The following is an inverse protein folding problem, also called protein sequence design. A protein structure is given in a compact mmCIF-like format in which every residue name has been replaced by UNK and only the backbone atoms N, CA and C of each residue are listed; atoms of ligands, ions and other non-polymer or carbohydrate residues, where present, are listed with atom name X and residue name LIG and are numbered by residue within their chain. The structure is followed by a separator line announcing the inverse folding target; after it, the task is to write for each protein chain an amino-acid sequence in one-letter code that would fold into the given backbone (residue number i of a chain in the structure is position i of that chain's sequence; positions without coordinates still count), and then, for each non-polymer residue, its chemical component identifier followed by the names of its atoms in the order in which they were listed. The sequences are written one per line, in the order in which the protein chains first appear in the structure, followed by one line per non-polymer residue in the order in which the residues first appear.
data_IF_930700395034
#
_entry.id   IF_930700395034
#
_cell.length_a   1.000
_cell.length_b   1.000
_cell.length_c   1.000
_cell.angle_alpha   90.00
_cell.angle_beta   90.00
_cell.angle_gamma   90.00
#
_symmetry.space_group_name_H-M   'P 1'
#
loop_
_entity.id
_entity.type
_entity.pdbx_description
1 polymer ?
#
# COMPACT_ATOMS: atom_id res chain seq x y z
N UNK A 1 -23.44 -13.90 1.05
CA UNK A 1 -23.95 -12.73 0.72
C UNK A 1 -25.54 -12.98 0.91
N UNK A 2 -26.33 -12.11 2.26
CA UNK A 2 -27.59 -12.21 2.45
C UNK A 2 -28.41 -11.43 1.34
N UNK A 3 -28.94 -12.14 0.12
CA UNK A 3 -30.48 -11.33 -0.54
C UNK A 3 -31.09 -10.65 0.47
N UNK A 4 -31.27 -9.42 0.44
CA UNK A 4 -32.51 -9.06 0.85
C UNK A 4 -33.84 -8.85 0.64
N UNK A 5 -34.87 -9.49 0.43
CA UNK A 5 -36.17 -9.41 0.27
C UNK A 5 -36.70 -7.96 0.63
N UNK A 6 -37.91 -7.72 0.52
CA UNK A 6 -38.84 -6.43 0.61
C UNK A 6 -38.99 -6.19 1.96
N UNK A 7 -38.05 -5.36 2.29
CA UNK A 7 -37.60 -4.37 3.93
C UNK A 7 -38.80 -3.03 3.86
N UNK A 8 -39.55 -2.73 4.77
CA UNK A 8 -39.86 -1.80 4.71
C UNK A 8 -40.19 -1.74 6.31
N UNK A 9 -39.33 -0.58 6.87
CA UNK A 9 -39.25 -0.36 8.32
C UNK A 9 -40.66 0.68 8.43
N UNK A 10 -41.44 0.56 9.01
CA UNK A 10 -42.56 0.92 9.22
C UNK A 10 -42.23 1.14 11.32
N UNK A 11 -42.10 2.66 11.67
CA UNK A 11 -41.31 2.72 12.97
C UNK A 11 -42.24 3.89 13.64
N UNK A 12 -43.27 3.42 14.46
CA UNK A 12 -43.71 4.52 15.11
C UNK A 12 -43.45 5.92 15.52
N UNK A 13 -42.01 5.92 15.32
CA UNK A 13 -40.92 6.96 15.60
C UNK A 13 -40.25 6.80 14.73
N UNK A 14 -40.00 7.66 14.37
CA UNK A 14 -39.08 8.16 12.73
C UNK A 14 -37.61 7.96 13.12
N UNK A 15 -36.76 6.74 12.75
CA UNK A 15 -36.02 6.10 12.61
C UNK A 15 -35.29 5.95 11.26
N UNK A 16 -33.70 6.12 11.74
CA UNK A 16 -33.06 5.75 10.48
C UNK A 16 -32.67 4.24 10.10
N UNK A 17 -32.68 4.22 8.83
CA UNK A 17 -32.36 2.47 8.74
C UNK A 17 -30.65 2.60 7.81
N UNK A 18 -30.10 1.63 9.04
CA UNK A 18 -28.50 1.67 8.46
C UNK A 18 -28.52 -0.31 8.23
N UNK A 19 -28.28 -0.49 6.91
CA UNK A 19 -27.50 -1.58 6.34
C UNK A 19 -26.00 -1.34 6.19
N UNK A 20 -24.94 -2.04 7.10
CA UNK A 20 -23.85 -2.03 7.09
C UNK A 20 -23.04 -3.79 6.88
N UNK A 21 -22.44 -3.90 5.74
CA UNK A 21 -21.27 -5.43 6.01
C UNK A 21 -19.85 -4.72 6.37
N UNK A 22 -19.40 -4.93 7.48
CA UNK A 22 -18.28 -4.63 7.87
C UNK A 22 -17.43 -6.28 8.08
N UNK A 23 -16.07 -5.95 7.78
CA UNK A 23 -15.27 -6.65 7.68
C UNK A 23 -13.84 -6.12 7.89
N UNK A 24 -13.02 -6.37 9.45
CA UNK A 24 -12.26 -5.06 10.07
C UNK A 24 -11.19 -6.26 10.87
N UNK A 25 -10.25 -6.02 10.13
CA UNK A 25 -9.19 -6.53 10.91
C UNK A 25 -7.90 -5.95 11.58
N UNK A 26 -8.09 -5.45 12.98
CA UNK A 26 -6.74 -4.51 13.62
C UNK A 26 -6.31 -5.53 14.17
N UNK A 27 -4.51 -4.93 14.06
CA UNK A 27 -3.90 -5.68 14.93
C UNK A 27 -3.32 -4.74 15.97
N UNK A 28 -3.65 -4.67 17.04
CA UNK A 28 -3.35 -3.30 18.00
C UNK A 28 -1.55 -4.45 18.54
N UNK A 29 -1.12 -3.01 18.72
CA UNK A 29 0.48 -3.63 19.24
C UNK A 29 1.08 -3.89 20.78
N UNK A 30 0.32 -4.95 21.00
CA UNK A 30 0.71 -5.69 22.04
C UNK A 30 1.38 -6.99 21.96
N UNK A 31 2.38 -6.63 22.19
CA UNK A 31 3.33 -7.97 21.91
C UNK A 31 3.37 -9.86 22.08
N UNK A 32 2.05 -9.56 21.06
CA UNK A 32 1.65 -11.12 20.87
C UNK A 32 1.69 -10.93 19.46
N UNK A 33 2.65 -11.18 19.44
CA UNK A 33 2.95 -11.11 17.04
C UNK A 33 2.26 -12.72 16.90
N UNK A 34 0.77 -12.67 15.98
CA UNK A 34 0.22 -13.40 15.52
C UNK A 34 1.10 -14.40 14.93
N UNK A 35 1.35 -15.95 15.08
CA UNK A 35 2.15 -16.62 14.73
C UNK A 35 1.59 -16.60 13.60
N UNK A 36 1.91 -16.21 12.68
CA UNK A 36 1.90 -16.51 10.96
C UNK A 36 2.62 -17.38 10.68
N UNK A 37 2.22 -18.60 11.37
CA UNK A 37 2.82 -20.00 10.66
C UNK A 37 1.89 -20.30 9.21
N UNK A 38 2.77 -19.79 8.25
CA UNK A 38 2.88 -19.45 6.67
C UNK A 38 3.26 -21.15 6.17
N UNK A 39 2.27 -21.58 6.25
CA UNK A 39 2.04 -23.34 6.04
C UNK A 39 1.99 -22.79 4.15
N UNK A 40 2.99 -22.92 3.34
CA UNK A 40 3.66 -22.59 1.89
C UNK A 40 2.61 -22.49 0.97
N UNK A 41 1.02 -21.94 1.26
CA UNK A 41 -0.03 -21.58 -0.08
C UNK A 41 0.41 -19.98 0.18
N UNK A 42 0.16 -19.58 -1.31
CA UNK A 42 0.30 -18.11 -1.37
C UNK A 42 -0.82 -17.63 -1.13
N UNK A 43 -1.94 -18.03 -0.16
CA UNK A 43 -3.21 -16.76 -0.04
C UNK A 43 -2.35 -15.31 0.23
N UNK A 44 -2.86 -14.41 -0.39
CA UNK A 44 -3.31 -13.06 0.08
C UNK A 44 -4.23 -13.09 1.27
N UNK A 45 -4.22 -12.38 2.15
CA UNK A 45 -5.22 -11.98 3.05
C UNK A 45 -6.25 -11.03 2.47
N UNK A 46 -7.24 -12.00 2.42
CA UNK A 46 -8.12 -10.81 1.90
C UNK A 46 -9.22 -10.35 3.10
N UNK A 47 -9.89 -9.27 3.39
CA UNK A 47 -10.59 -8.79 4.24
C UNK A 47 -11.43 -8.22 3.35
N UNK A 48 -13.06 -9.14 3.07
CA UNK A 48 -13.99 -9.04 1.97
C UNK A 48 -15.10 -8.33 2.87
N UNK A 49 -16.05 -6.81 2.58
CA UNK A 49 -17.05 -6.54 3.22
C UNK A 49 -17.86 -6.24 1.98
N UNK A 50 -19.15 -6.95 1.46
CA UNK A 50 -19.82 -6.87 0.48
C UNK A 50 -21.42 -6.97 1.31
N UNK A 51 -22.66 -5.75 0.33
CA UNK A 51 -23.83 -5.29 0.46
C UNK A 51 -24.47 -5.58 -0.55
N UNK A 52 -25.44 -6.50 -0.76
CA UNK A 52 -26.22 -6.54 -2.17
C UNK A 52 -27.33 -6.29 -1.68
N UNK A 53 -28.21 -5.15 -2.39
CA UNK A 53 -30.05 -5.03 -2.73
C UNK A 53 -30.43 -5.59 -3.65
N UNK A 54 -31.00 -6.87 -3.82
CA UNK A 54 -31.36 -7.19 -5.20
C UNK A 54 -31.99 -6.53 -5.70
N UNK A 55 -32.62 -7.13 -7.05
CA UNK A 55 -33.26 -6.53 -7.87
C UNK A 55 -34.91 -6.15 -7.17
N UNK A 56 -35.61 -7.15 -6.92
CA UNK A 56 -36.74 -7.23 -5.79
C UNK A 56 -36.99 -6.68 -4.96
N UNK A 57 -35.73 -6.26 -4.49
CA UNK A 57 -35.96 -5.37 -2.87
C UNK A 57 -36.29 -4.20 -2.96
N UNK A 58 -37.05 -4.08 -1.99
CA UNK A 58 -37.24 -2.32 -1.45
C UNK A 58 -37.22 -1.74 -0.43
N UNK A 59 -36.42 -0.80 -0.44
CA UNK A 59 -35.85 -0.45 1.22
C UNK A 59 -36.61 0.86 0.82
N UNK A 60 -37.56 0.97 2.25
CA UNK A 60 -38.24 2.37 2.29
C UNK A 60 -38.16 3.05 3.73
N UNK A 61 -37.65 4.25 4.22
CA UNK A 61 -37.35 4.54 5.20
C UNK A 61 -37.93 6.51 5.13
N UNK A 62 -38.55 6.41 6.47
CA UNK A 62 -38.78 7.75 6.52
C UNK A 62 -37.85 8.81 7.43
N UNK A 63 -36.64 8.57 7.46
CA UNK A 63 -35.68 9.37 7.50
C UNK A 63 -34.69 9.46 6.68
N UNK A 64 -33.57 8.85 7.30
CA UNK A 64 -32.10 8.67 6.47
C UNK A 64 -31.97 6.86 5.72
N UNK A 65 -31.60 6.75 5.20
CA UNK A 65 -31.17 5.26 4.90
C UNK A 65 -29.65 5.51 4.54
N UNK A 66 -28.96 4.65 5.01
CA UNK A 66 -27.79 4.51 4.57
C UNK A 66 -27.14 2.89 3.82
N UNK A 67 -26.59 2.52 3.34
CA UNK A 67 -26.29 1.41 2.68
C UNK A 67 -25.07 1.63 2.29
N UNK A 68 -24.14 0.39 3.18
CA UNK A 68 -22.50 0.74 3.28
C UNK A 68 -21.85 -0.31 2.95
N UNK A 69 -20.28 -0.52 2.79
CA UNK A 69 -19.78 -1.72 2.66
C UNK A 69 -18.55 -0.92 3.58
N UNK A 70 -17.94 -1.76 4.15
CA UNK A 70 -16.33 -1.13 4.98
C UNK A 70 -15.55 -2.98 5.47
N UNK A 71 -14.87 -2.22 4.66
CA UNK A 71 -13.60 -3.22 5.30
C UNK A 71 -11.60 -2.74 5.48
N UNK A 72 -11.44 -2.80 6.75
CA UNK A 72 -10.28 -1.78 6.90
C UNK A 72 -9.71 -3.28 7.81
N UNK A 73 -7.88 -3.19 7.32
CA UNK A 73 -6.72 -3.63 7.63
C UNK A 73 -5.86 -2.75 8.11
N UNK A 74 -5.59 -2.78 9.58
CA UNK A 74 -4.88 -2.22 10.35
C UNK A 74 -3.58 -2.77 11.04
N UNK A 75 -2.61 -2.60 10.56
CA UNK A 75 -1.17 -3.30 11.50
C UNK A 75 -0.31 -2.63 11.74
N UNK A 76 0.90 -2.64 12.94
CA UNK A 76 1.95 -1.80 13.13
C UNK A 76 3.02 -2.96 13.60
N UNK A 77 3.84 -3.64 12.95
CA UNK A 77 4.99 -3.96 12.98
C UNK A 77 6.38 -3.91 13.29
N UNK A 78 6.85 -3.82 14.26
CA UNK A 78 8.49 -3.70 14.50
C UNK A 78 9.24 -4.80 14.59
N UNK A 79 9.61 -5.17 13.73
CA UNK A 79 10.71 -6.48 14.07
C UNK A 79 12.21 -5.90 14.12
N UNK A 80 12.64 -5.88 14.98
CA UNK A 80 14.12 -5.63 15.98
C UNK A 80 14.63 -7.17 15.71
N UNK A 81 15.37 -7.56 14.99
CA UNK A 81 16.74 -8.69 14.97
C UNK A 81 17.51 -8.52 15.51
N UNK A 82 17.81 -9.13 16.77
CA UNK A 82 19.14 -8.61 17.64
C UNK A 82 18.72 -9.13 19.14
N UNK A 83 18.26 -10.46 19.83
CA UNK A 83 17.99 -11.08 20.60
C UNK A 83 18.28 -12.75 20.19
N UNK A 84 19.31 -13.50 20.99
CA UNK A 84 20.48 -13.91 21.04
C UNK A 84 19.32 -15.68 21.58
N UNK A 85 18.47 -16.27 20.99
CA UNK A 85 17.99 -17.42 20.79
C UNK A 85 18.24 -17.97 19.37
N UNK A 86 18.58 -18.89 19.16
CA UNK A 86 19.44 -20.09 18.38
C UNK A 86 18.28 -20.60 17.55
N UNK A 87 17.09 -20.36 17.11
CA UNK A 87 15.61 -21.34 16.68
C UNK A 87 14.94 -21.07 16.18
N UNK A 88 15.21 -19.37 15.90
CA UNK A 88 14.07 -18.87 14.85
C UNK A 88 14.23 -18.99 13.39
N UNK A 89 13.69 -19.69 13.16
CA UNK A 89 13.91 -19.49 11.55
C UNK A 89 13.67 -18.57 11.25
N UNK A 90 14.37 -17.96 10.13
CA UNK A 90 14.34 -16.63 9.96
C UNK A 90 12.79 -16.58 9.20
N UNK A 91 11.99 -15.58 9.62
CA UNK A 91 10.27 -15.35 10.00
C UNK A 91 10.99 -14.08 8.54
N UNK A 92 10.41 -14.63 7.71
CA UNK A 92 10.46 -13.88 6.39
C UNK A 92 9.45 -12.96 7.03
N UNK A 93 9.64 -11.31 7.01
CA UNK A 93 8.27 -10.14 7.59
C UNK A 93 8.30 -9.62 5.70
N UNK A 94 7.14 -9.90 5.85
CA UNK A 94 6.64 -9.53 4.80
C UNK A 94 4.57 -9.04 4.52
N UNK A 95 3.89 -8.63 4.66
CA UNK A 95 2.73 -8.23 4.68
C UNK A 95 2.07 -8.18 3.20
N UNK A 96 1.35 -9.34 3.10
CA UNK A 96 0.35 -9.32 1.83
C UNK A 96 -1.07 -9.44 1.81
N UNK A 97 -1.53 -7.71 2.00
CA UNK A 97 -3.11 -7.58 2.62
C UNK A 97 -3.78 -7.27 1.38
N UNK A 98 -4.78 -7.50 0.86
CA UNK A 98 -6.21 -6.76 0.47
C UNK A 98 -7.05 -6.51 1.07
N UNK A 99 -7.78 -5.60 1.03
CA UNK A 99 -9.05 -5.29 1.38
C UNK A 99 -9.64 -4.69 0.30
N UNK A 100 -11.10 -5.06 0.74
CA UNK A 100 -12.74 -4.93 -0.71
C UNK A 100 -13.69 -4.71 0.05
N UNK A 101 -14.05 -3.52 -0.49
CA UNK A 101 -15.51 -2.91 0.57
C UNK A 101 -16.20 -3.11 -1.47
N UNK A 102 -17.62 -3.90 -1.40
CA UNK A 102 -18.31 -3.74 -2.41
C UNK A 102 -19.40 -3.75 -2.15
N UNK A 103 -20.55 -2.72 -2.62
CA UNK A 103 -21.48 -1.96 -2.28
C UNK A 103 -22.47 -2.39 -3.65
N UNK A 104 -23.77 -3.07 -3.82
CA UNK A 104 -24.38 -3.32 -5.15
C UNK A 104 -26.02 -2.81 -4.76
N UNK A 105 -26.72 -2.05 -5.38
CA UNK A 105 -27.86 -1.81 -5.34
C UNK A 105 -28.60 -2.00 -6.76
N UNK A 106 -29.29 -3.49 -7.06
CA UNK A 106 -30.00 -3.22 -8.32
C UNK A 106 -31.93 -3.18 -7.86
N UNK A 107 -32.26 -3.12 -6.49
CA UNK A 107 -33.78 -2.95 -5.89
C UNK A 107 -33.92 -1.25 -5.63
N UNK A 108 -35.22 -0.95 -5.18
CA UNK A 108 -35.50 0.21 -5.19
C UNK A 108 -35.54 0.97 -4.04
N UNK A 109 -34.81 1.93 -3.70
CA UNK A 109 -34.41 2.78 -2.15
C UNK A 109 -34.80 4.15 -2.34
N UNK A 110 -35.92 4.41 -1.11
CA UNK A 110 -36.53 5.51 -0.74
C UNK A 110 -36.38 5.79 0.67
N UNK A 111 -35.66 7.06 0.89
CA UNK A 111 -35.82 7.60 1.92
C UNK A 111 -36.45 9.12 2.08
N UNK A 112 -37.01 9.01 2.77
CA UNK A 112 -38.06 10.37 3.04
C UNK A 112 -36.43 11.51 3.49
N UNK A 113 -35.87 11.29 4.23
CA UNK A 113 -34.76 11.41 4.96
C UNK A 113 -33.77 11.89 3.48
N UNK A 114 -32.09 11.80 4.08
CA UNK A 114 -31.26 11.66 2.94
C UNK A 114 -30.69 10.36 2.87
N UNK A 115 -30.00 9.71 1.59
CA UNK A 115 -29.74 8.61 1.19
C UNK A 115 -28.33 8.52 1.00
N UNK A 116 -27.31 7.50 1.58
CA UNK A 116 -26.29 7.54 1.09
C UNK A 116 -25.73 5.55 0.62
N UNK A 117 -24.94 5.55 0.00
CA UNK A 117 -24.62 4.39 -0.29
C UNK A 117 -23.24 4.54 -0.82
N UNK A 118 -22.45 3.78 -0.05
CA UNK A 118 -20.88 3.88 -0.14
C UNK A 118 -20.21 2.72 -0.02
N UNK A 119 -19.48 2.82 -0.18
CA UNK A 119 -18.60 1.53 -0.18
C UNK A 119 -17.08 1.82 0.16
N UNK A 120 -16.74 1.58 1.17
CA UNK A 120 -15.45 2.32 1.77
C UNK A 120 -14.02 1.00 2.28
N UNK A 121 -12.85 0.96 1.66
CA UNK A 121 -12.03 0.11 1.32
C UNK A 121 -10.66 0.92 2.09
N UNK A 122 -9.88 0.72 3.23
CA UNK A 122 -9.02 0.85 4.21
C UNK A 122 -8.19 0.07 4.28
N UNK A 123 -6.80 0.04 4.03
CA UNK A 123 -5.34 -0.59 4.50
C UNK A 123 -4.49 0.44 4.92
N UNK A 124 -4.24 0.08 5.70
CA UNK A 124 -3.03 0.80 6.73
C UNK A 124 -1.70 -0.07 7.58
N UNK A 125 -0.64 -0.16 7.19
CA UNK A 125 0.16 -0.66 7.48
C UNK A 125 1.34 -0.21 7.69
N UNK A 126 2.45 -0.23 9.01
CA UNK A 126 3.51 0.02 9.28
C UNK A 126 4.58 -1.25 9.38
N UNK A 127 5.42 -1.36 8.56
CA UNK A 127 6.50 -2.63 9.51
C UNK A 127 7.93 -2.02 8.86
N UNK A 128 8.53 -2.16 10.09
CA UNK A 128 9.82 -1.73 10.43
C UNK A 128 10.93 -2.55 10.40
N UNK A 129 11.74 -3.31 9.65
CA UNK A 129 12.50 -4.11 10.05
C UNK A 129 14.11 -3.46 10.43
N UNK A 130 14.71 -3.97 11.68
CA UNK A 130 16.12 -3.42 11.63
C UNK A 130 16.97 -4.58 12.19
N UNK A 131 18.03 -4.58 12.15
CA UNK A 131 18.70 -5.35 12.20
C UNK A 131 19.97 -4.78 12.74
N UNK A 132 19.80 -4.98 14.72
CA UNK A 132 21.02 -4.45 15.28
C UNK A 132 21.96 -5.40 15.76
N UNK A 133 22.62 -6.64 15.29
CA UNK A 133 23.47 -7.22 16.08
C UNK A 133 24.30 -8.18 14.83
N UNK A 134 25.48 -8.40 14.77
CA UNK A 134 25.71 -9.35 13.37
C UNK A 134 26.13 -10.27 14.78
N UNK A 135 25.86 -11.82 13.94
CA UNK A 135 25.60 -13.39 14.43
C UNK A 135 24.43 -13.88 14.56
N UNK A 136 23.63 -12.84 14.39
CA UNK A 136 21.72 -13.70 14.85
C UNK A 136 21.16 -13.95 13.40
N UNK A 137 20.73 -15.10 13.05
CA UNK A 137 19.54 -15.06 13.08
C UNK A 137 18.92 -15.48 11.40
N UNK A 138 19.77 -14.87 10.79
CA UNK A 138 19.50 -15.28 9.25
C UNK A 138 20.03 -16.72 8.48
N UNK A 139 20.49 -17.52 8.72
CA UNK A 139 21.49 -19.29 8.96
C UNK A 139 21.10 -19.50 7.58
N UNK A 140 19.50 -19.35 7.50
CA UNK A 140 19.51 -19.61 5.61
C UNK A 140 20.03 -18.45 4.72
N UNK A 141 19.99 -17.51 4.76
CA UNK A 141 21.20 -16.97 4.21
C UNK A 141 22.96 -17.26 4.03
N UNK A 142 23.03 -17.91 5.79
CA UNK A 142 24.35 -18.14 5.66
C UNK A 142 24.81 -19.49 4.68
N UNK A 143 23.64 -20.59 4.92
CA UNK A 143 23.80 -21.25 3.75
C UNK A 143 23.50 -21.13 2.36
N UNK A 144 22.77 -20.14 2.05
CA UNK A 144 22.66 -19.39 0.55
C UNK A 144 24.05 -18.99 0.25
N UNK A 145 24.97 -17.94 0.99
CA UNK A 145 26.05 -17.51 0.76
C UNK A 145 27.44 -17.99 1.08
N UNK A 146 27.44 -19.18 1.26
CA UNK A 146 28.51 -20.16 1.77
C UNK A 146 29.21 -19.37 2.70
N UNK A 147 30.49 -19.14 2.85
CA UNK A 147 31.41 -18.31 3.34
C UNK A 147 31.35 -17.10 4.00
N UNK A 148 30.71 -16.14 3.63
CA UNK A 148 29.93 -14.69 3.87
C UNK A 148 29.27 -14.55 4.50
N UNK A 149 29.18 -13.95 5.23
CA UNK A 149 28.38 -13.39 6.84
C UNK A 149 27.65 -12.64 5.71
N UNK A 150 26.39 -12.60 5.68
CA UNK A 150 25.93 -11.11 4.77
C UNK A 150 24.54 -10.87 5.80
N UNK A 151 25.09 -9.61 6.67
CA UNK A 151 23.88 -8.67 7.16
C UNK A 151 22.79 -8.05 6.33
N UNK A 152 21.20 -8.91 6.18
CA UNK A 152 20.33 -8.57 5.63
C UNK A 152 18.92 -8.02 6.87
N UNK A 153 18.78 -6.84 6.05
CA UNK A 153 17.52 -6.26 6.71
C UNK A 153 16.15 -5.98 5.56
N UNK A 154 15.60 -7.20 5.53
CA UNK A 154 14.55 -7.48 4.46
C UNK A 154 13.37 -6.63 5.16
N UNK A 155 12.66 -5.60 4.21
CA UNK A 155 11.10 -5.41 4.15
C UNK A 155 10.54 -5.39 3.21
N UNK A 156 9.38 -6.32 2.87
CA UNK A 156 8.26 -6.56 1.60
C UNK A 156 7.13 -6.31 2.09
N UNK A 157 6.21 -5.58 1.83
CA UNK A 157 4.70 -5.17 1.93
C UNK A 157 3.94 -5.02 0.13
N UNK A 158 3.18 -5.74 0.25
CA UNK A 158 1.81 -5.86 -0.93
C UNK A 158 0.61 -5.35 -0.28
N UNK A 159 0.32 -4.18 0.12
CA UNK A 159 -0.94 -3.65 -0.04
C UNK A 159 -2.27 -3.12 -1.08
N UNK A 160 -3.14 -3.61 -1.28
CA UNK A 160 -4.35 -3.19 -1.83
C UNK A 160 -5.62 -2.56 -1.03
N UNK A 161 -6.38 -1.75 -1.96
CA UNK A 161 -7.41 -1.46 -1.74
C UNK A 161 -8.45 -1.28 -2.64
N UNK A 162 -9.46 -1.88 -2.51
CA UNK A 162 -10.95 -1.76 -3.59
C UNK A 162 -12.02 -1.36 -3.26
N UNK A 163 -12.41 -0.15 -3.33
CA UNK A 163 -13.56 -0.16 -3.30
C UNK A 163 -14.61 0.18 -4.28
N UNK A 164 -15.87 -0.55 -4.37
CA UNK A 164 -16.83 -0.66 -5.71
C UNK A 164 -18.05 -0.22 -4.98
N UNK A 165 -19.31 0.75 -6.08
CA UNK A 165 -20.51 1.25 -5.29
C UNK A 165 -21.13 0.98 -6.80
N UNK A 166 -21.73 -0.37 -6.80
CA UNK A 166 -22.68 -0.34 -7.99
C UNK A 166 -24.27 -0.17 -8.20
N UNK A 167 -24.46 1.16 -8.62
CA UNK A 167 -26.09 0.92 -9.26
C UNK A 167 -26.49 0.45 -10.62
N UNK A 168 -27.23 -0.85 -10.09
CA UNK A 168 -27.77 -1.50 -11.52
C UNK A 168 -28.76 -1.04 -12.26
N UNK A 169 -28.92 -1.39 -13.71
CA UNK A 169 -30.03 -1.03 -14.48
C UNK A 169 -31.50 -0.99 -13.81
N UNK A 170 -31.96 -1.48 -12.77
CA UNK A 170 -33.07 -1.41 -12.54
C UNK A 170 -32.97 -0.97 -11.24
N UNK A 171 -32.14 -0.52 -10.43
CA UNK A 171 -32.67 0.30 -9.52
C UNK A 171 -32.45 1.69 -9.19
N UNK A 172 -33.63 1.90 -8.78
CA UNK A 172 -34.34 3.68 -8.04
C UNK A 172 -33.83 4.03 -7.20
N UNK A 173 -33.06 5.14 -6.67
CA UNK A 173 -32.70 5.55 -5.51
C UNK A 173 -33.77 6.69 -5.68
N UNK A 174 -34.10 6.87 -4.09
CA UNK A 174 -34.82 8.48 -4.28
C UNK A 174 -34.63 9.04 -2.73
N UNK A 175 -34.13 9.84 -2.22
CA UNK A 175 -33.73 10.95 -1.58
C UNK A 175 -34.63 12.20 -1.48
N UNK A 176 -35.98 12.37 -0.62
CA UNK A 176 -36.58 13.17 -0.47
C UNK A 176 -36.25 14.61 0.55
N UNK A 177 -35.29 14.12 1.30
CA UNK A 177 -34.97 15.21 2.15
C UNK A 177 -33.86 16.25 1.88
N UNK A 178 -33.43 17.35 2.29
CA UNK A 178 -32.40 18.20 2.31
C UNK A 178 -31.29 18.30 2.67
N UNK A 179 -30.21 18.72 1.92
CA UNK A 179 -28.62 18.74 2.43
C UNK A 179 -28.63 19.32 3.63
N UNK A 180 -27.69 18.68 4.65
CA UNK A 180 -27.50 18.61 6.02
C UNK A 180 -26.42 19.52 6.06
N UNK A 181 -26.81 20.84 6.83
CA UNK A 181 -25.60 22.17 6.77
C UNK A 181 -25.38 22.15 8.14
N UNK A 182 -23.95 22.35 8.72
CA UNK A 182 -23.38 23.44 9.81
C UNK A 182 -23.05 24.50 9.67
N UNK A 183 -23.85 25.13 10.35
CA UNK A 183 -23.91 26.80 9.27
C UNK A 183 -23.98 27.13 8.13
N UNK A 184 -22.99 27.68 7.57
CA UNK A 184 -23.13 27.86 6.34
C UNK A 184 -21.81 26.65 5.54
N UNK A 185 -21.65 25.85 6.50
CA UNK A 185 -20.67 24.96 5.65
C UNK A 185 -21.56 23.67 5.39
N UNK A 186 -21.65 23.17 3.84
CA UNK A 186 -22.27 21.77 3.49
C UNK A 186 -21.64 20.45 4.12
N UNK A 187 -22.33 19.88 5.09
CA UNK A 187 -21.82 18.34 6.24
C UNK A 187 -22.03 16.95 5.00
N UNK A 188 -23.53 16.95 4.47
CA UNK A 188 -23.91 15.75 4.05
C UNK A 188 -24.54 16.63 2.86
N UNK A 189 -24.75 15.81 1.80
CA UNK A 189 -25.52 15.85 0.84
C UNK A 189 -27.08 15.18 0.87
N UNK A 190 -28.30 15.42 0.42
CA UNK A 190 -29.53 15.04 0.67
C UNK A 190 -29.08 13.11 -0.53
N UNK A 191 -28.36 13.02 -1.20
CA UNK A 191 -28.37 11.76 -2.21
C UNK A 191 -26.45 12.15 -2.30
N UNK A 192 -25.99 10.58 -1.48
CA UNK A 192 -24.89 10.15 -1.82
C UNK A 192 -24.24 8.77 -2.33
N UNK A 193 -23.82 8.88 -3.68
CA UNK A 193 -23.47 7.08 -3.57
C UNK A 193 -21.70 7.33 -4.56
N UNK A 194 -20.98 6.37 -3.34
CA UNK A 194 -19.48 7.03 -3.43
C UNK A 194 -18.36 5.58 -3.12
N UNK A 195 -17.80 5.69 -3.69
CA UNK A 195 -16.49 4.84 -3.00
C UNK A 195 -15.44 5.45 -3.17
N UNK A 196 -14.61 5.14 -1.56
CA UNK A 196 -13.44 5.63 -1.05
C UNK A 196 -12.87 4.18 -0.87
N UNK A 197 -11.35 4.38 -1.55
CA UNK A 197 -10.32 3.60 -1.36
C UNK A 197 -8.74 4.26 -0.82
N UNK A 198 -8.26 3.77 0.36
CA UNK A 198 -7.23 4.20 0.84
C UNK A 198 -6.31 3.15 1.02
N UNK A 199 -5.02 3.23 0.98
CA UNK A 199 -4.09 2.69 1.24
C UNK A 199 -2.80 3.40 1.79
N UNK A 200 -2.32 2.86 2.86
CA UNK A 200 -1.11 3.82 3.65
C UNK A 200 -0.57 2.65 4.23
N UNK A 201 0.55 2.82 3.77
CA UNK A 201 2.17 2.07 4.33
C UNK A 201 3.29 2.80 4.35
N UNK A 202 3.83 2.14 5.58
CA UNK A 202 5.17 2.68 6.00
C UNK A 202 5.71 1.41 6.14
N UNK A 203 7.24 1.31 5.06
CA UNK A 203 7.90 0.08 5.05
C UNK A 203 9.45 0.88 5.58
N UNK A 204 10.21 0.32 6.38
CA UNK A 204 11.48 0.35 6.70
C UNK A 204 12.37 -0.57 6.51
N UNK A 205 13.21 -0.77 6.06
CA UNK A 205 14.40 -1.68 6.57
C UNK A 205 15.58 -1.22 6.55
N UNK A 206 16.57 -1.37 7.87
CA UNK A 206 17.41 -0.82 8.24
C UNK A 206 18.53 -1.79 8.99
N UNK A 207 19.94 -1.19 8.51
CA UNK A 207 20.91 -2.19 9.37
C UNK A 207 21.48 -0.72 9.88
N UNK A 208 21.76 -1.00 11.45
CA UNK A 208 22.10 -0.68 11.82
C UNK A 208 23.29 -0.55 13.19
N UNK A 209 23.94 -0.38 13.35
CA UNK A 209 25.29 -0.66 14.64
C UNK A 209 25.71 -2.11 14.66
N UNK A 210 25.86 -2.79 13.58
CA UNK A 210 26.39 -4.15 13.09
C UNK A 210 27.95 -4.12 13.76
N UNK A 211 27.97 -4.89 14.58
CA UNK A 211 29.47 -5.33 15.61
C UNK A 211 30.13 -6.32 14.63
N UNK A 212 31.02 -6.49 13.93
CA UNK A 212 31.66 -7.74 13.51
C UNK A 212 33.15 -7.78 14.67
N UNK A 213 32.78 -8.78 15.14
CA UNK A 213 33.38 -9.67 15.73
C UNK A 213 34.02 -10.63 15.14
N UNK A 214 35.81 -10.85 15.12
CA UNK A 214 36.59 -11.89 14.99
C UNK A 214 36.37 -12.35 13.61
N UNK A 215 36.07 -11.07 12.58
CA UNK A 215 36.47 -12.33 11.01
C UNK A 215 37.99 -12.44 10.92
N UNK A 216 38.15 -13.59 10.53
CA UNK A 216 39.84 -13.42 9.50
C UNK A 216 39.69 -12.98 8.61
N UNK A 217 41.19 -12.28 8.62
CA UNK A 217 41.31 -11.12 7.27
C UNK A 217 41.29 -10.62 6.54
N UNK A 218 40.52 -11.79 5.65
CA UNK A 218 39.98 -11.69 4.35
C UNK A 218 38.57 -11.53 3.95
N UNK A 219 37.73 -11.24 4.07
CA UNK A 219 36.51 -11.11 4.23
C UNK A 219 35.44 -9.66 4.02
N UNK A 220 35.39 -9.51 3.10
CA UNK A 220 34.30 -8.50 3.35
C UNK A 220 32.93 -9.11 3.72
N UNK A 221 32.29 -7.95 4.99
CA UNK A 221 31.21 -8.03 5.23
C UNK A 221 30.12 -6.90 4.89
N UNK A 222 28.85 -7.87 4.32
CA UNK A 222 28.48 -6.97 3.40
C UNK A 222 26.95 -6.89 4.71
N UNK A 223 26.62 -5.28 4.76
CA UNK A 223 25.45 -4.57 5.22
C UNK A 223 24.60 -4.22 4.45
N UNK A 224 23.12 -4.79 4.01
CA UNK A 224 22.50 -5.28 2.86
C UNK A 224 20.71 -4.47 4.05
N UNK A 225 20.66 -3.39 3.73
CA UNK A 225 18.85 -2.93 3.59
C UNK A 225 17.94 -3.28 2.09
N UNK A 226 16.88 -4.23 2.06
CA UNK A 226 16.57 -4.34 0.99
C UNK A 226 14.85 -4.36 1.63
N UNK A 227 14.29 -3.39 1.27
CA UNK A 227 12.85 -2.66 0.96
C UNK A 227 11.85 -3.01 -0.34
N UNK A 228 11.34 -3.81 -1.00
CA UNK A 228 10.11 -3.82 -1.60
C UNK A 228 8.65 -3.42 -1.24
N UNK A 229 7.92 -2.42 -1.64
CA UNK A 229 6.98 -2.42 -1.69
C UNK A 229 6.10 -2.34 -2.87
N UNK A 230 4.44 -2.90 -2.69
CA UNK A 230 3.56 -2.27 -4.14
C UNK A 230 2.30 -2.28 -3.05
N UNK A 231 1.84 -0.75 -3.07
CA UNK A 231 1.14 -0.11 -2.94
C UNK A 231 -0.50 0.01 -4.02
N UNK A 232 -1.54 -0.40 -3.59
CA UNK A 232 -2.65 0.16 -4.81
C UNK A 232 -3.71 0.46 -4.07
N UNK A 233 -4.28 1.26 -4.49
CA UNK A 233 -5.74 1.98 -4.52
C UNK A 233 -6.37 2.22 -5.37
N UNK A 234 -7.72 1.98 -5.37
CA UNK A 234 -8.75 1.57 -5.94
C UNK A 234 -9.89 1.91 -6.30
N UNK A 235 -10.66 3.03 -6.60
CA UNK A 235 -12.33 3.61 -6.12
C UNK A 235 -13.15 3.36 -7.24
N UNK A 236 -14.15 2.44 -7.58
CA UNK A 236 -14.99 2.75 -8.45
C UNK A 236 -16.30 2.65 -8.47
N UNK A 237 -16.64 3.23 -9.19
CA UNK A 237 -18.08 4.12 -9.17
C UNK A 237 -19.03 3.75 -10.43
N UNK A 238 -20.48 3.08 -10.89
CA UNK A 238 -20.89 2.58 -11.78
C UNK A 238 -22.10 2.90 -11.35
N UNK A 239 -22.86 4.13 -11.93
CA UNK A 239 -24.47 4.19 -12.11
C UNK A 239 -25.03 3.91 -13.36
N UNK A 240 -25.55 2.47 -13.51
CA UNK A 240 -26.37 2.23 -14.53
C UNK A 240 -28.31 2.35 -14.32
N UNK A 241 -28.74 2.83 -13.33
CA UNK A 241 -29.76 3.21 -12.58
C UNK A 241 -30.20 4.83 -12.61
N UNK A 242 -31.03 4.64 -11.77
CA UNK A 242 -32.18 6.27 -11.56
C UNK A 242 -32.01 6.74 -10.58
N UNK A 243 -30.96 7.97 -10.03
CA UNK A 243 -30.66 8.61 -8.66
C UNK A 243 -31.73 10.25 -8.83
N UNK A 244 -32.09 10.29 -7.71
CA UNK A 244 -32.77 11.22 -7.93
C UNK A 244 -33.34 12.23 -6.13
N UNK A 245 -32.23 13.01 -6.12
CA UNK A 245 -32.66 14.18 -4.86
C UNK A 245 -33.30 15.30 -5.03
N UNK A 246 -34.70 14.61 -4.72
CA UNK A 246 -36.01 15.97 -4.99
C UNK A 246 -35.76 17.02 -4.43
N UNK A 247 -35.25 17.63 -2.65
CA UNK A 247 -35.11 18.75 -2.74
C UNK A 247 -33.43 19.30 -2.02
N UNK A 248 -32.78 18.48 -2.51
CA UNK A 248 -31.16 18.55 -2.24
C UNK A 248 -30.17 18.10 -3.14
N UNK A 249 -29.00 18.47 -2.81
CA UNK A 249 -27.92 17.95 -3.84
C UNK A 249 -27.53 16.62 -4.12
N UNK A 250 -27.14 15.60 -5.36
CA UNK A 250 -26.85 14.38 -5.38
C UNK A 250 -25.23 14.20 -5.29
N UNK A 251 -24.55 13.49 -5.13
CA UNK A 251 -23.04 13.56 -5.07
C UNK A 251 -22.43 12.21 -5.50
N UNK A 252 -21.80 11.99 -6.74
CA UNK A 252 -21.31 10.38 -7.38
C UNK A 252 -19.81 10.65 -7.31
N UNK A 253 -19.32 10.07 -6.17
CA UNK A 253 -17.78 10.14 -6.45
C UNK A 253 -16.97 9.03 -6.24
N UNK A 254 -15.93 8.55 -6.61
CA UNK A 254 -15.04 7.92 -6.85
C UNK A 254 -13.60 8.68 -6.17
N UNK A 255 -13.58 7.83 -4.71
CA UNK A 255 -12.38 8.90 -4.14
C UNK A 255 -11.35 7.71 -4.01
N UNK A 256 -9.47 7.74 -4.28
CA UNK A 256 -8.55 6.77 -4.08
C UNK A 256 -7.72 7.74 -3.64
N UNK A 257 -7.38 7.27 -2.50
CA UNK A 257 -6.07 8.05 -1.91
C UNK A 257 -5.06 6.82 -1.57
N UNK A 258 -3.26 7.30 -1.51
CA UNK A 258 -2.37 6.60 -1.74
C UNK A 258 -1.30 7.59 -0.81
N UNK A 259 -1.19 6.61 0.35
CA UNK A 259 0.38 6.72 1.05
C UNK A 259 1.25 6.29 0.70
N UNK A 260 2.65 6.25 0.51
CA UNK A 260 3.55 5.30 0.11
C UNK A 260 4.71 5.92 0.65
N UNK A 261 5.28 5.39 1.74
CA UNK A 261 6.33 5.84 2.54
C UNK A 261 7.18 4.25 2.90
N UNK A 262 8.42 4.39 2.01
CA UNK A 262 9.60 3.77 2.42
C UNK A 262 11.31 3.61 2.31
N UNK A 263 11.62 3.28 2.87
CA UNK A 263 12.84 3.60 3.32
C UNK A 263 13.67 2.50 3.24
N UNK A 264 14.84 2.12 2.89
CA UNK A 264 16.22 1.24 2.61
C UNK A 264 17.61 1.87 3.37
N UNK A 265 17.44 1.68 4.46
CA UNK A 265 18.78 2.23 4.83
C UNK A 265 19.78 1.07 5.84
N UNK A 266 20.97 1.04 4.75
CA UNK A 266 21.92 -0.01 4.91
C UNK A 266 23.15 1.46 5.87
N UNK A 267 23.37 0.94 7.19
CA UNK A 267 24.78 1.51 7.58
C UNK A 267 25.58 0.58 8.71
N UNK A 268 26.55 0.29 8.78
CA UNK A 268 27.89 0.12 9.85
C UNK A 268 28.41 0.84 10.79
N UNK A 269 28.23 0.89 12.35
CA UNK A 269 29.17 1.63 12.88
C UNK A 269 30.34 1.25 13.37
N UNK A 270 30.37 0.03 13.99
CA UNK A 270 31.69 -0.10 14.51
C UNK A 270 32.39 -1.48 14.16
N UNK A 271 34.17 -1.51 14.12
CA UNK A 271 34.59 -3.11 13.93
C UNK A 271 35.35 -3.12 15.54
N UNK A 272 35.37 -4.18 15.75
CA UNK A 272 36.37 -4.56 17.07
C UNK A 272 37.72 -4.13 16.87
N UNK A 273 38.35 -4.35 18.04
CA UNK A 273 39.76 -3.55 17.89
C UNK A 273 40.46 -5.02 17.36
N UNK A 274 41.36 -4.51 16.18
CA UNK A 274 42.33 -5.47 15.31
C UNK A 274 41.39 -5.44 14.25
N UNK A 275 40.79 -4.34 13.46
CA UNK A 275 40.07 -4.86 12.49
C UNK A 275 40.42 -3.90 10.98
N UNK A 276 42.12 -3.48 11.07
CA UNK A 276 42.62 -2.77 10.47
C UNK A 276 42.50 -3.26 9.10
N UNK A 277 41.93 -4.56 8.64
CA UNK A 277 41.87 -4.92 7.32
C UNK A 277 40.69 -4.93 6.71
N UNK A 278 39.49 -5.45 7.79
CA UNK A 278 38.15 -5.96 7.39
C UNK A 278 37.08 -5.39 6.40
N UNK A 279 37.37 -5.14 5.32
CA UNK A 279 36.37 -4.24 4.38
C UNK A 279 34.33 -4.49 4.24
N UNK A 280 34.28 -3.29 5.05
CA UNK A 280 33.01 -2.95 4.75
C UNK A 280 31.92 -2.67 3.40
N UNK A 281 31.25 -3.27 3.70
CA UNK A 281 29.77 -2.97 2.68
C UNK A 281 28.94 -2.71 2.85
N UNK A 282 28.22 -1.58 2.57
CA UNK A 282 26.91 -1.26 2.63
C UNK A 282 26.10 -0.63 1.28
N UNK A 283 25.14 -1.86 1.36
CA UNK A 283 24.17 -1.70 -0.03
C UNK A 283 22.70 -1.50 0.39
N UNK A 284 22.23 -0.29 0.20
CA UNK A 284 20.87 0.31 0.27
C UNK A 284 20.10 -0.17 -1.31
N UNK A 285 19.07 -0.82 -0.91
CA UNK A 285 18.39 -1.54 -2.29
C UNK A 285 16.30 -1.03 -2.00
N UNK A 286 15.96 0.00 -2.13
CA UNK A 286 14.59 0.05 -2.81
C UNK A 286 13.85 -0.07 -4.04
N UNK A 287 13.22 -0.83 -3.90
CA UNK A 287 11.81 -1.03 -5.04
C UNK A 287 10.74 -0.64 -3.94
N UNK A 288 9.65 0.46 -4.79
CA UNK A 288 8.39 1.20 -4.58
C UNK A 288 7.85 0.88 -5.92
N UNK A 289 6.58 0.47 -5.92
CA UNK A 289 5.50 0.55 -7.02
C UNK A 289 4.16 1.19 -5.93
N UNK A 290 3.64 2.43 -6.50
CA UNK A 290 2.36 2.65 -6.01
C UNK A 290 1.36 2.69 -7.57
N UNK A 291 0.58 2.60 -7.26
CA UNK A 291 -1.22 2.33 -8.39
C UNK A 291 -2.15 3.23 -7.56
N UNK A 292 -2.85 4.34 -7.93
CA UNK A 292 -4.08 4.79 -7.34
C UNK A 292 -4.83 5.71 -8.62
N UNK A 293 -5.70 5.06 -8.55
CA UNK A 293 -7.05 4.77 -9.65
C UNK A 293 -8.52 5.42 -9.71
N UNK A 294 -9.29 6.16 -10.09
CA UNK A 294 -10.68 6.66 -9.34
C UNK A 294 -11.45 6.47 -10.40
N UNK A 295 -12.47 5.77 -10.42
CA UNK A 295 -13.03 5.78 -11.74
C UNK A 295 -15.00 6.42 -11.27
N UNK A 296 -15.46 7.07 -12.25
CA UNK A 296 -16.63 7.92 -11.66
C UNK A 296 -17.54 6.97 -13.74
N UNK A 297 -18.70 6.06 -13.42
CA UNK A 297 -18.90 6.21 -14.68
C UNK A 297 -20.39 6.28 -14.96
N UNK A 298 -21.50 7.36 -15.46
CA UNK A 298 -22.49 7.31 -15.46
C UNK A 298 -22.91 6.51 -17.00
N UNK A 299 -23.84 5.22 -16.95
CA UNK A 299 -23.98 4.35 -18.31
C UNK A 299 -25.20 5.52 -19.08
N UNK A 300 -25.42 4.87 -20.22
CA UNK A 300 -26.13 5.32 -21.36
C UNK A 300 -27.89 5.80 -21.00
N UNK A 301 -28.33 4.77 -20.38
CA UNK A 301 -29.33 4.60 -19.64
C UNK A 301 -29.38 5.34 -18.39
N UNK A 302 -28.54 5.74 -17.63
CA UNK A 302 -28.52 6.12 -16.37
C UNK A 302 -29.31 7.79 -16.17
N UNK A 303 -30.13 7.97 -14.94
CA UNK A 303 -30.43 9.40 -14.84
C UNK A 303 -30.42 9.76 -13.41
N UNK A 304 -29.72 10.75 -13.83
CA UNK A 304 -29.53 11.74 -12.26
C UNK A 304 -29.97 12.90 -12.16
N UNK A 305 -30.74 13.60 -11.17
CA UNK A 305 -31.89 14.29 -11.27
C UNK A 305 -31.72 14.92 -10.06
N UNK A 306 -30.82 16.48 -9.65
CA UNK A 306 -31.15 17.06 -8.13
C UNK A 306 -31.46 18.53 -7.96
N UNK A 307 -32.36 18.56 -7.45
CA UNK A 307 -32.98 20.18 -7.15
C UNK A 307 -31.91 21.15 -6.86
N UNK A 308 -31.07 20.40 -5.94
CA UNK A 308 -30.17 21.12 -5.93
C UNK A 308 -28.70 21.18 -6.92
N UNK A 309 -27.11 20.99 -6.33
CA UNK A 309 -26.00 20.75 -7.44
C UNK A 309 -26.00 18.84 -7.67
N UNK A 310 -25.59 18.88 -9.00
CA UNK A 310 -25.09 17.74 -9.08
C UNK A 310 -23.88 17.19 -9.68
N UNK A 311 -22.86 16.46 -8.75
CA UNK A 311 -21.91 16.40 -8.60
C UNK A 311 -21.32 14.87 -9.19
N UNK A 312 -20.33 15.13 -10.12
CA UNK A 312 -19.87 13.07 -10.67
C UNK A 312 -18.29 13.69 -11.04
N UNK A 313 -17.81 12.80 -10.44
CA UNK A 313 -16.23 13.17 -9.74
C UNK A 313 -15.56 12.00 -9.33
N UNK A 314 -14.14 11.84 -10.08
CA UNK A 314 -13.44 10.69 -9.68
C UNK A 314 -12.20 11.86 -9.41
N UNK A 315 -11.39 11.34 -8.31
CA UNK A 315 -10.47 12.04 -7.47
C UNK A 315 -9.25 11.01 -7.23
N UNK A 316 -8.21 11.26 -7.16
CA UNK A 316 -7.00 10.47 -6.93
C UNK A 316 -6.19 11.63 -6.25
N UNK A 317 -5.47 10.95 -5.01
CA UNK A 317 -4.50 11.94 -4.25
C UNK A 317 -3.45 11.06 -3.85
N UNK A 318 -2.50 11.47 -4.13
CA UNK A 318 -0.80 10.56 -4.13
C UNK A 318 -0.17 11.53 -3.20
N UNK A 319 0.45 10.60 -2.07
CA UNK A 319 1.94 10.95 -1.22
C UNK A 319 2.76 9.99 -1.26
N UNK A 320 3.63 10.32 -1.88
CA UNK A 320 5.12 9.48 -2.10
C UNK A 320 6.03 9.83 -0.99
N UNK A 321 6.89 9.46 -0.43
CA UNK A 321 7.94 9.88 0.15
C UNK A 321 9.13 8.01 -0.01
N UNK A 322 10.03 8.16 -0.62
CA UNK A 322 10.95 7.01 -0.71
C UNK A 322 12.51 7.32 -0.84
N UNK A 323 13.05 6.60 0.49
CA UNK A 323 14.20 7.11 0.74
C UNK A 323 15.71 5.76 0.58
N UNK A 324 16.63 5.42 -0.18
CA UNK A 324 17.56 4.95 -0.07
C UNK A 324 18.60 5.27 0.42
N UNK A 325 19.62 4.85 1.82
CA UNK A 325 20.82 5.18 1.99
C UNK A 325 21.61 3.85 2.48
N UNK A 326 22.86 4.12 1.88
CA UNK A 326 24.36 3.73 2.37
C UNK A 326 25.14 4.74 3.17
N UNK A 327 25.43 4.31 4.41
CA UNK A 327 26.89 5.25 5.21
C UNK A 327 27.39 4.18 5.91
N UNK A 328 28.75 4.08 5.69
CA UNK A 328 29.81 3.91 6.28
C UNK A 328 30.71 4.64 7.28
N UNK A 329 31.04 3.80 8.49
CA UNK A 329 32.37 5.03 8.89
C UNK A 329 33.79 4.97 8.35
N UNK A 330 35.10 5.28 8.51
CA UNK A 330 36.52 5.41 8.24
C UNK A 330 36.86 4.12 7.10
N UNK A 331 35.99 2.78 7.10
CA UNK A 331 36.68 1.59 6.40
C UNK A 331 35.73 0.97 5.44
N UNK A 332 35.05 2.02 5.13
CA UNK A 332 33.62 1.13 4.19
C UNK A 332 34.45 1.11 2.73
N UNK A 333 34.80 0.40 2.19
CA UNK A 333 34.96 -0.22 0.81
C UNK A 333 34.02 -0.35 -0.43
N UNK A 334 32.59 0.20 0.26
CA UNK A 334 31.69 0.19 -0.91
C UNK A 334 30.63 0.53 -0.31
N UNK A 335 30.16 1.58 -0.95
CA UNK A 335 28.69 2.03 -0.41
C UNK A 335 27.85 2.20 -1.97
N UNK A 336 26.79 1.35 -1.47
CA UNK A 336 26.03 1.47 -2.69
C UNK A 336 24.42 1.48 -2.58
N UNK A 337 23.68 2.25 -3.24
CA UNK A 337 22.47 2.60 -2.68
C UNK A 337 21.30 2.30 -4.19
N UNK A 338 20.81 2.14 -4.02
CA UNK A 338 19.43 1.92 -5.55
C UNK A 338 18.04 1.93 -5.14
N UNK A 339 17.61 3.23 -5.49
CA UNK A 339 16.32 3.53 -5.22
C UNK A 339 15.32 3.69 -6.35
N UNK A 340 14.56 2.68 -6.64
CA UNK A 340 13.33 2.53 -8.13
C UNK A 340 12.12 2.91 -7.56
N UNK A 341 11.35 3.73 -7.87
CA UNK A 341 10.09 4.25 -7.65
C UNK A 341 9.56 4.33 -8.98
N UNK A 342 8.20 3.65 -8.88
CA UNK A 342 6.98 3.77 -10.02
C UNK A 342 5.33 4.19 -9.18
N UNK A 343 5.27 5.60 -9.91
CA UNK A 343 4.09 5.47 -9.42
C UNK A 343 2.95 5.51 -10.53
N UNK A 344 1.72 5.44 -10.90
CA UNK A 344 0.76 5.52 -11.93
C UNK A 344 -0.67 5.46 -10.85
N UNK A 345 -0.89 6.85 -11.49
CA UNK A 345 -2.67 7.78 -11.29
C UNK A 345 -2.92 8.15 -12.06
N UNK A 346 -4.26 7.68 -12.14
CA UNK A 346 -5.42 8.39 -13.02
C UNK A 346 -6.55 8.13 -12.37
N UNK A 347 -7.20 9.50 -12.69
CA UNK A 347 -8.47 9.53 -12.00
C UNK A 347 -9.54 10.26 -13.75
N UNK A 348 -10.59 9.18 -13.49
CA UNK A 348 -11.28 9.39 -14.93
C UNK A 348 -13.03 9.46 -14.23
N UNK A 349 -13.73 10.06 -15.24
CA UNK A 349 -14.86 10.33 -15.01
C UNK A 349 -15.79 10.11 -16.29
N UNK A 350 -16.33 9.22 -16.84
CA UNK A 350 -17.48 9.17 -17.70
C UNK A 350 -18.88 9.05 -17.63
N UNK A 351 -19.61 10.45 -18.24
CA UNK A 351 -20.98 10.43 -18.60
C UNK A 351 -21.67 10.24 -19.55
N UNK A 352 -22.15 9.12 -20.12
CA UNK A 352 -23.06 8.90 -21.58
C UNK A 352 -24.41 9.21 -21.25
N UNK A 353 -25.27 8.99 -20.02
CA UNK A 353 -26.61 9.25 -19.15
C UNK A 353 -26.68 10.82 -19.12
N UNK A 354 -27.90 11.35 -18.20
CA UNK A 354 -28.10 12.62 -18.09
C UNK A 354 -28.06 12.78 -16.59
N UNK A 355 -27.34 14.04 -16.49
CA UNK A 355 -26.69 14.65 -15.04
C UNK A 355 -27.42 15.82 -15.28
N UNK A 356 -28.48 16.51 -13.80
CA UNK A 356 -29.14 17.12 -13.76
C UNK A 356 -29.00 18.06 -12.35
N UNK A 357 -28.66 19.44 -12.37
CA UNK A 357 -29.18 19.40 -11.24
C UNK A 357 -29.58 21.28 -11.28
N UNK A 358 -30.88 21.71 -10.75
CA UNK A 358 -31.20 22.84 -10.82
C UNK A 358 -30.18 23.90 -10.72
N UNK A 359 -29.72 23.77 -9.57
CA UNK A 359 -28.56 24.78 -9.38
C UNK A 359 -27.28 24.84 -10.12
N UNK A 360 -26.33 23.66 -10.03
CA UNK A 360 -25.54 23.25 -10.46
C UNK A 360 -24.93 22.17 -11.28
N UNK A 361 -24.39 21.85 -11.95
CA UNK A 361 -23.72 20.55 -12.24
C UNK A 361 -22.58 20.78 -12.03
N UNK A 362 -21.77 19.58 -11.90
CA UNK A 362 -20.27 19.89 -11.86
C UNK A 362 -19.72 17.76 -12.43
N UNK A 363 -19.48 18.23 -13.49
CA UNK A 363 -18.24 17.05 -13.32
C UNK A 363 -16.70 17.18 -13.74
N UNK A 364 -16.11 16.32 -13.40
CA UNK A 364 -14.72 16.34 -13.04
C UNK A 364 -13.52 15.11 -12.93
N UNK A 365 -12.89 15.11 -13.03
CA UNK A 365 -11.74 14.05 -13.13
C UNK A 365 -10.57 14.85 -12.38
N UNK A 366 -10.06 14.31 -11.42
CA UNK A 366 -9.10 15.55 -10.53
C UNK A 366 -7.71 14.57 -9.92
N UNK A 367 -6.66 14.92 -10.24
CA UNK A 367 -5.66 14.06 -9.95
C UNK A 367 -4.75 14.86 -8.74
N UNK A 368 -4.28 14.55 -7.53
CA UNK A 368 -3.29 15.57 -6.41
C UNK A 368 -2.35 14.60 -6.42
N UNK A 369 -1.08 14.80 -6.58
CA UNK A 369 0.11 14.68 -5.92
C UNK A 369 0.38 15.70 -4.72
N UNK A 370 0.10 15.30 -3.65
CA UNK A 370 0.46 15.88 -2.36
C UNK A 370 2.00 16.42 -1.86
N UNK A 371 2.90 15.08 -2.07
CA UNK A 371 4.24 14.98 -1.77
C UNK A 371 4.61 14.25 -3.18
N UNK A 372 6.36 13.86 -3.50
CA UNK A 372 6.95 13.50 -4.57
C UNK A 372 8.37 13.46 -4.07
N UNK A 373 8.75 12.85 -3.00
CA UNK A 373 9.91 12.87 -2.24
C UNK A 373 10.66 11.22 -2.69
N UNK A 374 11.54 10.88 -3.89
CA UNK A 374 12.28 10.07 -3.55
C UNK A 374 14.01 10.20 -3.87
N UNK A 375 14.29 9.61 -2.91
CA UNK A 375 15.86 10.11 -2.65
C UNK A 375 16.92 9.13 -2.20
N UNK A 376 17.54 9.06 -2.90
CA UNK A 376 19.16 8.54 -2.69
C UNK A 376 20.12 8.80 -2.41
N UNK A 377 21.15 8.18 -1.33
CA UNK A 377 22.14 8.94 -0.51
C UNK A 377 23.21 7.76 -0.29
N UNK A 378 24.51 8.15 -0.45
CA UNK A 378 26.01 7.50 -0.46
C UNK A 378 26.54 8.54 0.41
N UNK A 379 26.95 8.01 2.04
CA UNK A 379 28.11 8.70 2.75
C UNK A 379 28.99 8.18 2.64
N UNK A 380 30.56 8.50 2.52
CA UNK A 380 31.62 7.86 2.44
C UNK A 380 32.56 8.54 3.74
N UNK A 381 33.34 7.65 4.55
CA UNK A 381 33.82 8.06 5.36
C UNK A 381 35.04 9.39 4.57
N UNK A 382 35.72 9.92 5.22
CA UNK A 382 36.95 11.20 5.05
C UNK A 382 38.65 10.20 4.57
N UNK A 383 38.68 8.87 5.21
CA UNK A 383 39.73 8.16 5.18
C UNK A 383 39.95 7.69 3.59
N UNK A 384 41.08 7.56 3.39
CA UNK A 384 41.92 7.49 2.16
C UNK A 384 41.61 6.20 1.31
N UNK A 385 41.21 6.24 0.31
CA UNK A 385 41.14 4.97 -0.50
C UNK A 385 42.59 4.56 -0.66
N UNK A 386 42.50 3.68 0.06
CA UNK A 386 43.89 2.99 -0.49
C UNK A 386 43.77 2.16 -1.81
N UNK A 387 44.53 2.26 -2.84
CA UNK A 387 43.83 1.86 -4.31
C UNK A 387 44.31 0.78 -4.70
N UNK A 388 45.33 -0.39 -3.86
CA UNK A 388 45.20 -2.11 -4.19
C UNK A 388 44.12 -2.43 -2.97
N UNK A 389 43.02 -1.99 -2.44
CA UNK A 389 42.26 -2.76 -2.01
C UNK A 389 40.67 -2.43 -2.76
N UNK A 390 40.58 -1.63 -3.94
CA UNK A 390 39.70 -1.69 -4.62
C UNK A 390 40.00 -2.61 -6.05
N UNK A 391 41.01 -3.06 -6.46
CA UNK A 391 41.14 -4.03 -7.24
C UNK A 391 40.69 -5.88 -6.86
N UNK A 392 41.23 -5.64 -5.75
CA UNK A 392 40.84 -7.05 -5.27
C UNK A 392 39.29 -7.24 -5.27
N UNK A 393 38.33 -5.72 -4.50
CA UNK A 393 36.70 -5.78 -4.79
C UNK A 393 36.22 -5.88 -5.78
N UNK A 394 36.83 -5.04 -6.77
CA UNK A 394 36.09 -4.88 -8.42
C UNK A 394 36.52 -6.24 -9.16
N UNK A 395 37.19 -7.35 -8.38
CA UNK A 395 36.94 -8.91 -9.28
C UNK A 395 35.33 -8.70 -9.96
N UNK A 396 35.33 -8.39 -11.13
CA UNK A 396 33.53 -8.45 -11.82
C UNK A 396 32.98 -9.52 -11.13
N UNK A 397 33.43 -10.71 -11.07
CA UNK A 397 32.79 -12.12 -9.91
C UNK A 397 32.33 -11.60 -8.67
N UNK A 398 32.95 -10.82 -8.06
CA UNK A 398 32.36 -10.75 -6.62
C UNK A 398 30.96 -10.26 -6.46
N UNK A 399 30.96 -8.89 -7.16
CA UNK A 399 29.63 -7.82 -7.28
C UNK A 399 28.63 -8.48 -7.94
N UNK A 400 28.61 -9.41 -9.25
CA UNK A 400 28.19 -10.33 -9.89
C UNK A 400 27.17 -11.11 -8.99
N UNK A 401 28.58 -12.17 -8.27
CA UNK A 401 28.06 -12.64 -7.07
C UNK A 401 27.18 -12.24 -6.33
N UNK A 402 27.11 -11.41 -5.73
CA UNK A 402 26.28 -10.73 -4.38
C UNK A 402 25.14 -10.67 -4.98
N UNK A 403 25.53 -9.79 -6.51
CA UNK A 403 23.68 -9.15 -7.18
C UNK A 403 23.10 -10.47 -7.48
N UNK A 404 23.47 -11.54 -8.18
CA UNK A 404 23.07 -12.93 -8.27
C UNK A 404 22.40 -13.29 -6.79
N UNK A 405 23.35 -13.37 -6.07
CA UNK A 405 22.65 -13.89 -4.81
C UNK A 405 21.65 -13.19 -4.21
N UNK A 406 21.31 -11.95 -3.90
CA UNK A 406 20.58 -10.81 -3.88
C UNK A 406 19.25 -11.07 -4.47
N UNK A 407 19.49 -11.75 -6.30
CA UNK A 407 18.09 -11.93 -6.98
C UNK A 407 17.48 -13.15 -6.23
N UNK A 408 18.46 -14.23 -6.27
CA UNK A 408 18.22 -15.46 -5.36
C UNK A 408 17.35 -15.35 -4.41
N UNK A 409 17.72 -14.32 -3.65
CA UNK A 409 17.39 -14.05 -1.75
C UNK A 409 16.04 -13.63 -2.03
N UNK A 410 15.65 -12.99 -2.48
CA UNK A 410 14.46 -12.17 -2.74
C UNK A 410 13.61 -12.62 -3.65
N UNK A 411 14.12 -13.94 -4.47
CA UNK A 411 13.37 -14.96 -5.40
C UNK A 411 13.13 -16.00 -4.15
N UNK A 412 13.79 -16.47 -3.33
CA UNK A 412 13.41 -17.60 -2.15
C UNK A 412 12.68 -16.96 -1.45
N UNK A 413 12.64 -15.16 -0.84
CA UNK A 413 11.88 -14.85 0.00
C UNK A 413 10.34 -15.00 -0.13
N UNK A 414 10.27 -14.66 -1.68
CA UNK A 414 8.94 -14.56 -2.60
C UNK A 414 8.69 -15.81 -2.70
N UNK A 415 9.12 -16.76 -3.20
CA UNK A 415 8.63 -17.97 -3.36
C UNK A 415 7.68 -19.05 -1.64
N UNK A 416 9.09 -18.06 -0.67
CA UNK A 416 8.57 -19.26 0.66
C UNK A 416 7.44 -18.51 0.98
N UNK A 417 7.36 -16.98 0.89
CA UNK A 417 6.15 -16.19 1.45
C UNK A 417 4.91 -16.57 0.67
N UNK A 418 4.76 -17.23 -0.58
CA UNK A 418 3.78 -17.58 -1.75
C UNK A 418 3.03 -16.11 -2.30
N UNK A 419 4.40 -15.37 -2.32
CA UNK A 419 3.84 -14.22 -3.47
C UNK A 419 3.90 -14.11 -5.19
N UNK A 420 2.79 -13.94 -5.64
CA UNK A 420 2.44 -13.87 -6.72
C UNK A 420 4.25 -13.77 -7.94
N UNK A 421 3.99 -14.12 -8.68
CA UNK A 421 5.42 -14.04 -9.80
C UNK A 421 5.65 -12.83 -10.65
N UNK A 422 4.96 -12.01 -11.05
CA UNK A 422 4.50 -11.17 -11.90
C UNK A 422 5.58 -9.67 -11.77
N UNK A 423 6.11 -9.20 -10.37
CA UNK A 423 6.49 -8.42 -9.67
C UNK A 423 8.05 -7.92 -10.63
N UNK A 424 8.80 -8.90 -10.29
CA UNK A 424 10.47 -8.92 -10.12
C UNK A 424 10.78 -9.20 -11.63
N UNK A 425 10.35 -10.49 -12.64
CA UNK A 425 11.20 -10.96 -13.27
C UNK A 425 11.23 -9.88 -14.41
N UNK A 426 10.70 -8.21 -14.66
CA UNK A 426 11.38 -7.60 -15.34
C UNK A 426 12.58 -6.99 -14.88
N UNK A 427 13.52 -7.65 -15.13
CA UNK A 427 15.00 -6.93 -15.30
C UNK A 427 15.53 -5.11 -15.20
N UNK A 428 14.20 -4.16 -14.31
CA UNK A 428 14.85 -3.25 -14.66
C UNK A 428 15.27 -2.49 -14.18
N UNK A 429 15.56 -3.10 -12.64
CA UNK A 429 16.44 -2.58 -11.70
C UNK A 429 17.80 -2.87 -11.32
N UNK A 430 17.79 -4.27 -10.73
CA UNK A 430 18.86 -5.42 -10.71
C UNK A 430 20.09 -5.43 -11.35
N UNK A 431 19.76 -5.67 -12.43
CA UNK A 431 20.41 -5.99 -13.93
C UNK A 431 20.94 -4.89 -14.72
N UNK A 432 20.49 -3.47 -14.15
CA UNK A 432 20.70 -2.17 -14.84
C UNK A 432 22.57 -1.84 -13.44
N UNK A 433 22.07 -2.77 -11.95
CA UNK A 433 22.89 -2.35 -11.11
C UNK A 433 24.34 -3.26 -11.64
N UNK A 434 24.47 -4.16 -11.79
CA UNK A 434 25.30 -5.00 -12.06
C UNK A 434 26.08 -4.11 -13.09
N UNK A 435 25.86 -3.16 -14.16
CA UNK A 435 26.19 -2.92 -15.13
C UNK A 435 26.82 -1.40 -14.95
N UNK A 436 26.07 -0.63 -13.60
CA UNK A 436 26.52 0.78 -13.30
C UNK A 436 27.23 0.90 -11.99
N UNK A 437 27.35 -0.14 -10.79
CA UNK A 437 28.37 0.25 -9.97
C UNK A 437 29.43 0.71 -9.80
N UNK A 438 29.55 2.05 -9.51
CA UNK A 438 30.88 2.34 -9.25
C UNK A 438 30.98 3.07 -7.93
N UNK A 439 32.06 2.85 -7.48
CA UNK A 439 32.39 3.03 -5.74
C UNK A 439 31.33 4.40 -5.26
N UNK A 440 30.98 4.44 -4.63
CA UNK A 440 30.04 5.17 -4.03
C UNK A 440 28.91 5.72 -4.81
N UNK A 441 28.45 5.10 -5.99
CA UNK A 441 27.06 5.35 -6.32
C UNK A 441 26.14 5.41 -5.71
N UNK A 442 25.05 6.51 -5.97
CA UNK A 442 23.34 6.59 -5.49
C UNK A 442 22.81 6.79 -7.40
N UNK A 443 22.00 5.63 -7.43
CA UNK A 443 21.06 5.27 -8.27
C UNK A 443 19.65 5.67 -8.06
N UNK A 444 18.97 6.87 -8.57
CA UNK A 444 17.71 7.60 -8.05
C UNK A 444 16.65 6.95 -9.67
N UNK A 445 15.69 6.25 -9.65
CA UNK A 445 15.22 6.09 -10.81
C UNK A 445 13.25 6.19 -10.33
N UNK A 446 13.02 7.14 -10.86
CA UNK A 446 11.50 7.58 -10.59
C UNK A 446 11.10 7.08 -12.18
N UNK A 447 9.95 6.75 -12.09
CA UNK A 447 9.01 6.11 -13.27
C UNK A 447 7.38 6.28 -13.22
#
# INVERSE_FOLDING_TARGET
GAGLGTMTATTGTKGDIVLEAAANQLNSTTNDVPKHTNTGSGSQNEIKAELTVGESAKVTGDRNITLSSYAEHSADENNVFGSTNSNTSAKLLGQSVKTTAHTTVNGKVTADGRLSVTAEAKNEASEKSGLTKSGSGLDFLTEVAGTLSVNVAPSYMVMSSEAKTKIGAAAVLTAKGTDEMDGSTLKNRALTVGADARVSVDAGATTSKIKVANVAHTNAVPAMAVGYVNAQSAADVTVEGNLKAEQGSADVHAKSHEDLQAAANASTTQIGAGADSTQLMNIGVLVARGSNTAQTKIADKAHISAKGEANVVARTSTNLDTSASASGKENSLLNAVVNVTKQTGAAHTEVRGSVAGEKAVHIGAEQELLKNSVQASTAVGSSAFKTQSINAALQTNTISSIINKLKDTITKIRTASGFPSDGLSSSTGLDTLAQKVSLGGAINVLD
#
